data_IF_010982512808
#
_entry.id   IF_010982512808
#
_cell.length_a   1.000
_cell.length_b   1.000
_cell.length_c   1.000
_cell.angle_alpha   90.00
_cell.angle_beta   90.00
_cell.angle_gamma   90.00
#
_symmetry.space_group_name_H-M   'P 1'
#
loop_
_entity.id
_entity.type
_entity.pdbx_description
1 polymer ?
#
# COMPACT_ATOMS: atom_id res chain seq x y z
N UNK A 1 -26.75 9.61 22.41
CA UNK A 1 -25.55 8.78 21.77
C UNK A 1 -24.35 7.96 22.85
N UNK A 2 -24.42 8.43 23.61
CA UNK A 2 -23.34 7.66 24.62
C UNK A 2 -23.76 6.03 24.93
N UNK A 3 -25.17 5.98 24.95
CA UNK A 3 -25.46 4.61 25.34
C UNK A 3 -25.47 3.43 24.26
N UNK A 4 -25.44 4.26 22.90
CA UNK A 4 -24.99 3.49 21.85
C UNK A 4 -23.92 2.77 21.60
N UNK A 5 -22.90 3.70 21.93
CA UNK A 5 -21.58 3.40 21.87
C UNK A 5 -21.27 2.81 23.00
N UNK A 6 -21.60 2.52 23.99
CA UNK A 6 -21.11 1.59 25.45
C UNK A 6 -21.54 0.59 24.73
N UNK A 7 -22.84 0.31 23.76
CA UNK A 7 -23.25 -1.05 23.69
C UNK A 7 -21.70 -1.80 22.59
N UNK A 8 -21.48 -0.81 21.48
CA UNK A 8 -20.69 -1.65 20.74
C UNK A 8 -19.10 -1.20 20.92
N UNK A 9 -19.08 -0.57 22.36
CA UNK A 9 -17.46 -1.33 22.93
C UNK A 9 -17.17 -0.14 22.29
N UNK A 10 -17.13 1.51 21.81
CA UNK A 10 -16.95 2.13 21.10
C UNK A 10 -16.41 3.38 22.34
N UNK A 11 -14.82 3.46 22.34
CA UNK A 11 -14.72 4.68 23.21
C UNK A 11 -15.03 5.96 23.42
N UNK A 12 -15.79 6.32 24.45
CA UNK A 12 -16.63 7.87 24.93
C UNK A 12 -16.14 8.87 24.33
N UNK A 13 -14.44 9.04 24.42
CA UNK A 13 -13.49 9.69 23.67
C UNK A 13 -13.87 10.45 22.34
N UNK A 14 -14.19 9.21 21.36
CA UNK A 14 -14.47 9.49 20.01
C UNK A 14 -16.00 10.24 20.04
N UNK A 15 -16.73 9.58 20.53
CA UNK A 15 -18.36 10.69 20.69
C UNK A 15 -18.10 11.87 21.04
N UNK A 16 -16.93 12.34 22.36
CA UNK A 16 -17.18 13.15 22.40
C UNK A 16 -16.22 14.18 22.00
N UNK A 17 -15.29 13.88 21.11
CA UNK A 17 -14.62 13.93 20.14
C UNK A 17 -15.24 14.78 18.97
N UNK A 18 -16.70 13.81 18.09
CA UNK A 18 -17.34 14.21 17.79
C UNK A 18 -18.48 15.25 18.00
N UNK A 19 -19.08 15.16 19.27
CA UNK A 19 -19.55 16.97 19.55
C UNK A 19 -19.38 17.88 19.67
N UNK A 20 -17.63 17.94 20.19
CA UNK A 20 -16.99 19.20 20.08
C UNK A 20 -16.34 19.67 18.78
N UNK A 21 -16.42 18.76 17.65
CA UNK A 21 -16.22 19.05 16.42
C UNK A 21 -17.16 20.11 15.94
N UNK A 22 -18.56 19.44 15.86
CA UNK A 22 -20.02 20.00 15.69
C UNK A 22 -20.58 20.81 15.93
N UNK A 23 -20.21 21.28 17.47
CA UNK A 23 -21.21 22.08 17.78
C UNK A 23 -20.10 23.08 18.92
N UNK A 24 -18.79 22.44 18.84
CA UNK A 24 -18.04 23.47 19.63
C UNK A 24 -17.23 24.37 19.32
N UNK A 25 -15.82 24.36 19.67
CA UNK A 25 -14.29 24.85 18.82
C UNK A 25 -13.73 23.85 18.13
N UNK A 26 -13.58 24.02 17.06
CA UNK A 26 -12.71 22.78 16.07
C UNK A 26 -10.97 22.39 17.18
N UNK A 27 -11.32 21.08 17.33
CA UNK A 27 -10.26 20.42 18.12
C UNK A 27 -9.02 20.98 17.39
N UNK A 28 -7.61 21.02 18.38
CA UNK A 28 -6.91 21.36 17.64
C UNK A 28 -5.91 20.21 17.03
N UNK A 29 -4.89 20.20 15.85
CA UNK A 29 -4.69 19.34 15.25
C UNK A 29 -3.95 18.39 15.84
N UNK A 30 -3.17 18.57 16.67
CA UNK A 30 -2.56 17.62 17.72
C UNK A 30 -3.48 16.42 17.79
N UNK A 31 -4.48 16.92 18.84
CA UNK A 31 -6.27 16.20 19.10
C UNK A 31 -6.48 15.15 18.05
N UNK A 32 -6.62 16.18 16.73
CA UNK A 32 -6.81 15.25 15.95
C UNK A 32 -6.05 13.93 15.71
N UNK A 33 -4.85 14.37 15.27
CA UNK A 33 -3.73 13.30 14.80
C UNK A 33 -3.94 12.27 15.56
N UNK A 34 -3.91 12.47 17.34
CA UNK A 34 -3.64 11.45 18.46
C UNK A 34 -5.04 10.52 17.86
N UNK A 35 -6.02 11.18 17.65
CA UNK A 35 -7.56 11.06 17.74
C UNK A 35 -7.72 10.12 16.72
N UNK A 36 -7.42 9.83 15.11
CA UNK A 36 -6.98 9.14 13.89
C UNK A 36 -6.48 8.34 13.98
N UNK A 37 -5.20 8.09 14.66
CA UNK A 37 -4.01 7.22 15.13
C UNK A 37 -5.01 5.86 15.85
N UNK A 38 -5.59 6.63 16.85
CA UNK A 38 -6.09 5.75 18.25
C UNK A 38 -7.48 5.15 17.23
N UNK A 39 -8.36 5.70 16.19
CA UNK A 39 -9.49 5.51 15.56
C UNK A 39 -9.08 4.20 14.34
N UNK A 40 -7.92 4.15 13.57
CA UNK A 40 -7.52 3.43 13.03
C UNK A 40 -6.83 1.97 13.51
N UNK A 41 -6.43 2.31 14.92
CA UNK A 41 -5.95 0.96 15.39
C UNK A 41 -7.70 0.54 15.95
N UNK A 42 -8.39 1.11 16.59
CA UNK A 42 -9.69 0.64 17.09
C UNK A 42 -10.54 0.27 16.06
N UNK A 43 -10.01 0.10 14.21
CA UNK A 43 -11.03 0.22 12.85
C UNK A 43 -10.54 -1.45 13.06
N UNK A 44 -8.95 -1.46 12.89
CA UNK A 44 -8.39 -2.77 12.60
C UNK A 44 -8.64 -3.81 13.43
N UNK A 45 -8.70 -3.34 14.70
CA UNK A 45 -9.24 -4.60 15.80
C UNK A 45 -10.44 -4.75 15.84
N UNK A 46 -11.50 -4.07 15.50
CA UNK A 46 -12.79 -4.18 15.58
C UNK A 46 -13.22 -5.26 14.63
N UNK A 47 -13.25 -4.85 13.12
CA UNK A 47 -13.51 -5.68 12.22
C UNK A 47 -12.36 -5.72 11.10
N UNK A 48 -11.12 -5.18 10.71
CA UNK A 48 -10.14 -5.59 9.54
C UNK A 48 -9.32 -7.28 9.98
N UNK A 49 -8.81 -7.41 11.46
CA UNK A 49 -8.51 -8.16 12.13
C UNK A 49 -8.97 -9.75 11.56
N UNK A 50 -10.25 -9.74 11.44
CA UNK A 50 -11.36 -10.95 11.41
C UNK A 50 -11.70 -11.56 9.94
N UNK A 51 -11.16 -10.60 9.40
CA UNK A 51 -11.04 -10.55 7.60
C UNK A 51 -10.24 -12.34 7.15
N UNK A 52 -9.51 -11.84 7.67
CA UNK A 52 -7.99 -12.41 7.67
C UNK A 52 -8.48 -14.26 8.05
N UNK A 53 -8.26 -15.30 6.71
CA UNK A 53 -7.99 -16.73 7.58
C UNK A 53 -6.67 -16.64 8.73
N UNK A 54 -7.14 -16.72 10.19
CA UNK A 54 -6.28 -17.12 10.91
C UNK A 54 -5.89 -18.36 10.40
N UNK A 55 -4.31 -19.00 10.36
CA UNK A 55 -3.96 -19.87 10.07
C UNK A 55 -4.79 -21.46 10.43
N UNK A 56 -5.72 -21.70 9.92
CA UNK A 56 -6.81 -22.69 10.38
C UNK A 56 -6.23 -24.12 10.13
N UNK A 57 -5.38 -24.59 11.29
CA UNK A 57 -4.39 -25.97 11.62
C UNK A 57 -5.43 -27.11 11.46
N UNK A 58 -4.68 -27.69 10.31
CA UNK A 58 -5.58 -28.72 9.79
C UNK A 58 -6.86 -29.09 9.53
N UNK A 59 -6.98 -28.77 8.34
CA UNK A 59 -7.84 -29.64 7.42
C UNK A 59 -8.25 -28.82 6.63
N UNK A 60 -7.33 -29.36 5.10
CA UNK A 60 -7.99 -28.80 3.74
C UNK A 60 -8.59 -30.32 2.68
N UNK A 61 -9.12 -30.46 1.60
CA UNK A 61 -9.29 -29.61 1.41
C UNK A 61 -11.09 -29.24 0.37
N UNK A 62 -11.68 -28.68 0.44
CA UNK A 62 -11.75 -28.09 -1.17
C UNK A 62 -11.54 -26.89 -1.66
N UNK A 63 -11.72 -26.17 -3.03
CA UNK A 63 -10.95 -25.49 -3.24
C UNK A 63 -11.96 -24.05 -3.65
N UNK A 64 -12.04 -22.80 -3.29
CA UNK A 64 -12.65 -21.85 -4.09
C UNK A 64 -12.00 -20.52 -4.00
N UNK A 65 -11.29 -20.47 -5.13
CA UNK A 65 -10.32 -18.75 -5.30
C UNK A 65 -11.58 -18.18 -5.94
N UNK A 66 -10.89 -16.60 -5.64
CA UNK A 66 -11.35 -15.75 -6.11
C UNK A 66 -12.98 -14.36 -6.02
N UNK A 67 -12.07 -13.63 -5.45
CA UNK A 67 -12.60 -12.06 -4.90
C UNK A 67 -11.54 -11.67 -4.43
N UNK A 68 -11.79 -10.36 -5.71
CA UNK A 68 -10.91 -9.58 -6.01
C UNK A 68 -10.53 -8.55 -5.14
N UNK A 69 -10.03 -8.71 -4.17
CA UNK A 69 -9.44 -7.56 -2.72
C UNK A 69 -7.87 -6.98 -3.66
N UNK A 70 -7.50 -6.11 -3.57
CA UNK A 70 -6.15 -5.67 -3.78
C UNK A 70 -5.25 -5.91 -2.62
N UNK A 71 -4.28 -6.87 -3.25
CA UNK A 71 -3.77 -7.61 -1.74
C UNK A 71 -3.61 -6.97 -0.89
N UNK A 72 -3.14 -6.89 0.36
CA UNK A 72 -2.99 -5.79 1.29
C UNK A 72 -1.68 -5.65 0.93
N UNK A 73 -0.86 -6.89 0.75
CA UNK A 73 0.79 -5.82 -0.20
C UNK A 73 0.58 -4.55 -1.09
N UNK A 74 -0.11 -4.84 -1.93
CA UNK A 74 -0.66 -3.20 -2.54
C UNK A 74 -1.53 -1.99 -2.31
N UNK A 75 -2.03 -2.18 -0.68
CA UNK A 75 -2.17 -0.96 0.27
C UNK A 75 -1.11 -0.49 0.75
N UNK A 76 -0.65 -1.92 1.48
CA UNK A 76 1.16 -1.21 2.23
C UNK A 76 1.75 -0.17 0.90
N UNK A 77 2.04 -0.81 -0.10
CA UNK A 77 2.99 -0.49 -1.28
C UNK A 77 1.91 1.21 -1.14
N UNK A 78 0.95 0.96 -1.62
CA UNK A 78 0.05 2.60 -1.40
C UNK A 78 0.44 3.58 -0.46
N UNK A 79 0.64 3.17 0.94
CA UNK A 79 0.94 4.13 1.78
C UNK A 79 2.28 4.90 1.45
N UNK A 80 2.09 6.03 2.09
CA UNK A 80 3.40 7.45 1.74
C UNK A 80 4.32 6.47 2.27
N UNK A 81 5.25 6.47 1.62
CA UNK A 81 6.84 5.90 2.06
C UNK A 81 7.61 7.35 3.12
N UNK A 82 7.41 7.19 3.97
CA UNK A 82 7.86 7.92 5.15
C UNK A 82 9.27 8.32 4.81
N UNK A 83 9.80 9.48 4.72
CA UNK A 83 10.97 9.94 4.49
C UNK A 83 12.19 9.27 5.80
N UNK A 84 11.45 9.42 6.88
CA UNK A 84 12.04 8.99 8.10
C UNK A 84 12.34 7.64 8.27
N UNK A 85 11.51 6.49 7.48
CA UNK A 85 11.84 5.20 7.64
C UNK A 85 13.03 5.04 6.43
N UNK A 86 12.95 5.66 5.31
CA UNK A 86 13.72 5.74 4.28
C UNK A 86 15.42 5.80 5.02
N UNK A 87 15.58 7.26 5.75
CA UNK A 87 16.50 7.25 6.51
C UNK A 87 17.34 6.49 7.50
N UNK A 88 16.18 5.74 8.56
CA UNK A 88 16.47 4.80 9.11
C UNK A 88 16.99 3.39 8.77
N UNK A 89 16.80 3.12 7.31
CA UNK A 89 17.06 1.81 6.48
C UNK A 89 18.79 2.19 6.20
N UNK A 90 18.83 3.51 5.83
CA UNK A 90 20.05 4.20 5.19
C UNK A 90 20.70 4.33 6.11
N UNK A 91 20.71 4.54 7.14
CA UNK A 91 21.40 4.31 8.72
C UNK A 91 21.48 3.30 9.54
N UNK A 92 21.36 2.35 9.24
CA UNK A 92 20.91 1.09 9.99
C UNK A 92 23.01 0.03 9.26
N UNK A 93 23.41 0.05 10.62
CA UNK A 93 24.61 -0.64 10.25
C UNK A 93 25.07 -1.96 10.13
N UNK A 94 23.86 -3.19 10.56
CA UNK A 94 23.55 -4.22 11.22
C UNK A 94 22.90 -4.38 9.60
N UNK A 95 24.00 -5.36 9.05
CA UNK A 95 23.69 -6.53 8.28
C UNK A 95 22.46 -7.28 8.16
N UNK A 96 22.46 -7.85 9.17
CA UNK A 96 21.10 -8.58 9.19
C UNK A 96 19.73 -8.13 9.44
N UNK A 97 19.57 -6.96 10.14
CA UNK A 97 18.45 -5.62 10.25
C UNK A 97 18.46 -5.21 8.77
N UNK A 98 19.48 -5.12 8.14
CA UNK A 98 19.35 -4.36 6.89
C UNK A 98 18.90 -4.92 5.86
N UNK A 99 19.02 -6.47 5.75
CA UNK A 99 18.58 -7.41 5.41
C UNK A 99 17.22 -7.61 5.01
N UNK A 100 16.44 -7.85 6.41
CA UNK A 100 14.88 -7.79 6.66
C UNK A 100 14.18 -5.89 6.08
N UNK A 101 15.18 -5.34 6.15
CA UNK A 101 14.61 -4.37 6.28
C UNK A 101 14.59 -4.14 4.94
N UNK A 102 15.39 -4.74 3.78
CA UNK A 102 15.32 -4.87 2.16
C UNK A 102 14.34 -5.12 1.58
N UNK A 103 14.10 -6.16 2.36
CA UNK A 103 13.21 -7.39 1.66
C UNK A 103 11.73 -6.62 1.72
N UNK A 104 11.30 -5.62 2.72
CA UNK A 104 10.62 -4.89 3.10
C UNK A 104 10.45 -3.36 2.44
N UNK A 105 11.41 -2.81 1.69
CA UNK A 105 11.71 -1.96 0.80
C UNK A 105 11.52 -2.49 -0.30
N UNK A 106 11.64 -3.46 -0.65
CA UNK A 106 11.82 -4.02 -2.12
C UNK A 106 10.07 -4.13 -2.57
N UNK A 107 9.43 -4.18 -1.73
CA UNK A 107 8.07 -4.54 -1.76
C UNK A 107 7.28 -3.22 -1.31
N UNK A 108 7.90 -1.75 -1.84
CA UNK A 108 7.01 -0.77 -1.60
C UNK A 108 7.15 -0.16 -3.28
N UNK A 109 6.68 0.37 -3.33
CA UNK A 109 6.35 1.47 -4.82
C UNK A 109 7.55 1.98 -5.25
N UNK A 110 8.24 1.24 -6.79
CA UNK A 110 9.40 1.94 -6.58
C UNK A 110 9.67 3.37 -6.96
N UNK A 111 8.40 3.62 -7.82
CA UNK A 111 8.65 5.60 -8.29
C UNK A 111 8.06 6.06 -7.38
N UNK A 112 7.83 5.90 -5.96
CA UNK A 112 7.78 6.85 -4.52
C UNK A 112 9.00 6.86 -3.80
N UNK A 113 9.52 5.50 -3.81
CA UNK A 113 10.95 5.53 -3.03
C UNK A 113 11.94 6.32 -3.90
N UNK A 114 11.96 6.15 -5.12
CA UNK A 114 12.97 7.21 -5.83
C UNK A 114 12.61 8.33 -5.76
N UNK A 115 11.17 9.36 -5.54
CA UNK A 115 10.69 10.23 -5.62
C UNK A 115 11.27 10.53 -3.76
N UNK A 116 11.37 9.66 -3.08
CA UNK A 116 12.17 10.16 -1.67
C UNK A 116 13.20 10.29 -1.19
N UNK A 117 14.19 9.25 -1.71
CA UNK A 117 15.83 9.09 -2.13
C UNK A 117 16.28 10.66 -2.48
N UNK A 118 15.60 10.90 -3.98
CA UNK A 118 15.72 12.07 -4.24
C UNK A 118 16.03 13.23 -3.59
N UNK A 119 14.58 13.26 -2.47
CA UNK A 119 14.34 14.33 -1.51
C UNK A 119 15.53 14.12 -0.42
N UNK A 120 15.77 12.63 -0.42
CA UNK A 120 16.76 12.72 1.08
C UNK A 120 18.77 13.20 -0.06
N UNK A 121 18.64 12.92 -1.19
CA UNK A 121 19.80 13.78 -1.86
C UNK A 121 19.82 14.99 -1.77
N UNK A 122 18.87 15.58 -1.86
CA UNK A 122 18.71 17.49 -1.82
C UNK A 122 18.87 17.87 -0.70
N UNK A 123 18.28 17.23 0.51
CA UNK A 123 18.59 17.54 1.79
C UNK A 123 19.15 16.79 2.65
N UNK A 124 20.20 16.25 2.89
CA UNK A 124 20.83 15.05 3.81
C UNK A 124 20.89 15.13 4.92
N UNK A 125 20.44 14.16 5.87
CA UNK A 125 20.64 14.42 7.47
C UNK A 125 22.24 14.11 7.63
N UNK A 126 23.08 13.37 7.22
CA UNK A 126 24.18 13.19 7.09
C UNK A 126 25.19 12.68 5.70
N UNK A 127 26.56 12.56 5.87
CA UNK A 127 27.11 12.13 4.72
C UNK A 127 27.08 10.63 4.01
N UNK A 128 27.36 10.13 5.14
CA UNK A 128 27.24 8.51 5.25
C UNK A 128 25.44 8.18 3.95
N UNK A 129 24.07 8.79 4.61
CA UNK A 129 23.12 8.33 4.40
C UNK A 129 22.93 9.25 2.98
N UNK A 130 23.66 10.50 2.48
CA UNK A 130 23.64 10.57 1.09
C UNK A 130 24.41 9.53 0.18
N UNK A 131 25.86 9.27 0.47
CA UNK A 131 26.23 8.54 -0.09
C UNK A 131 25.46 6.96 -0.46
N UNK A 132 24.86 6.02 0.81
CA UNK A 132 23.82 5.21 0.72
C UNK A 132 22.58 5.74 0.15
N UNK A 133 22.12 6.60 -0.28
CA UNK A 133 20.75 7.11 -1.04
C UNK A 133 21.34 7.00 -2.62
N UNK A 134 22.31 7.73 -2.64
CA UNK A 134 23.36 7.50 -4.19
C UNK A 134 23.07 6.32 -4.88
N UNK A 135 23.61 5.27 -3.79
CA UNK A 135 23.88 3.75 -4.27
C UNK A 135 22.59 3.12 -4.79
N UNK A 136 21.62 3.87 -3.46
CA UNK A 136 20.57 2.25 -3.98
C UNK A 136 19.23 3.17 -4.92
N UNK A 137 19.91 4.50 -5.19
CA UNK A 137 19.14 4.75 -6.57
C UNK A 137 20.05 4.23 -7.32
N UNK A 138 21.15 4.35 -8.00
CA UNK A 138 21.25 3.38 -8.78
C UNK A 138 21.36 1.98 -8.82
N UNK A 139 21.42 1.15 -7.96
CA UNK A 139 21.07 -0.21 -8.07
C UNK A 139 19.70 -0.14 -8.37
N UNK A 140 18.52 0.98 -7.88
CA UNK A 140 17.44 0.58 -8.62
C UNK A 140 17.60 0.69 -10.10
N UNK A 141 18.09 1.34 -10.36
CA UNK A 141 17.60 2.72 -11.88
C UNK A 141 18.90 1.30 -12.78
N UNK A 142 19.52 0.39 -12.10
CA UNK A 142 20.32 -0.33 -12.67
C UNK A 142 19.64 -1.79 -13.35
N UNK A 143 18.70 -2.13 -12.11
CA UNK A 143 17.67 -3.17 -12.03
C UNK A 143 16.77 -2.92 -13.00
N UNK A 144 15.68 -2.21 -13.12
CA UNK A 144 14.91 -1.63 -14.16
C UNK A 144 15.42 -1.77 -15.20
N UNK A 145 16.76 -1.48 -15.58
CA UNK A 145 17.18 -1.83 -17.21
C UNK A 145 17.60 -3.58 -17.69
N UNK A 146 17.53 -3.98 -16.62
CA UNK A 146 17.75 -5.42 -17.10
C UNK A 146 16.67 -6.27 -17.43
N UNK A 147 15.25 -6.03 -17.31
CA UNK A 147 14.19 -6.56 -17.71
C UNK A 147 13.29 -6.15 -18.46
N UNK A 148 13.93 -5.12 -19.43
CA UNK A 148 13.23 -4.77 -21.27
C UNK A 148 14.02 -5.15 -22.29
N UNK A 149 14.40 -5.96 -22.09
CA UNK A 149 14.60 -7.11 -23.65
C UNK A 149 13.75 -8.18 -24.17
N UNK A 150 12.17 -7.73 -24.02
CA UNK A 150 11.36 -8.45 -24.70
C UNK A 150 11.12 -7.69 -26.17
N UNK A 151 11.46 -8.65 -27.17
CA UNK A 151 11.31 -7.24 -28.66
C UNK A 151 9.87 -7.41 -29.05
N UNK A 152 9.66 -6.09 -29.25
CA UNK A 152 8.45 -5.20 -29.79
C UNK A 152 8.17 -5.44 -31.48
N UNK A 153 7.49 -6.63 -31.62
CA UNK A 153 7.17 -6.85 -33.03
C UNK A 153 5.93 -5.70 -33.12
N UNK A 154 6.28 -4.77 -33.76
CA UNK A 154 5.20 -3.74 -34.11
C UNK A 154 4.25 -4.12 -35.26
N UNK A 155 3.19 -4.76 -34.90
CA UNK A 155 2.09 -5.10 -35.91
C UNK A 155 1.12 -3.87 -36.40
N UNK A 156 1.40 -3.74 -37.59
CA UNK A 156 0.91 -2.72 -38.50
C UNK A 156 -0.34 -2.93 -38.94
N UNK A 157 -1.10 -2.80 -37.88
CA UNK A 157 -2.75 -3.36 -38.19
C UNK A 157 -3.59 -1.89 -38.38
N UNK A 158 -4.40 -1.64 -39.61
CA UNK A 158 -5.19 -0.30 -40.30
C UNK A 158 -6.03 0.12 -39.48
N UNK A 159 -6.02 1.58 -39.11
CA UNK A 159 -6.85 2.12 -38.66
C UNK A 159 -8.52 1.97 -38.83
N UNK A 160 -9.20 0.97 -38.78
CA UNK A 160 -10.84 1.40 -39.70
C UNK A 160 -11.58 1.73 -38.40
N UNK A 161 -11.78 2.90 -39.16
CA UNK A 161 -12.97 4.43 -38.30
C UNK A 161 -14.52 3.27 -37.99
N UNK A 162 -14.23 2.71 -36.47
CA UNK A 162 -15.45 1.86 -36.10
C UNK A 162 -15.09 1.89 -34.91
N UNK A 163 -16.43 2.75 -34.30
CA UNK A 163 -16.89 2.70 -33.01
C UNK A 163 -16.74 1.63 -32.05
N UNK A 164 -15.68 1.67 -30.96
CA UNK A 164 -14.61 0.99 -29.95
C UNK A 164 -15.78 -0.39 -29.21
N UNK A 165 -16.91 -0.35 -29.83
CA UNK A 165 -17.66 -1.62 -29.82
C UNK A 165 -17.90 -2.54 -30.40
N UNK A 166 -17.34 -3.73 -30.41
CA UNK A 166 -17.24 -4.94 -31.55
C UNK A 166 -18.09 -6.10 -30.57
N UNK A 167 -19.06 -6.60 -31.33
CA UNK A 167 -19.85 -7.87 -30.99
C UNK A 167 -18.32 -9.01 -31.25
N UNK A 168 -18.75 -9.85 -29.78
CA UNK A 168 -17.71 -11.06 -30.21
C UNK A 168 -18.07 -11.96 -31.34
N UNK A 169 -16.85 -12.35 -32.08
CA UNK A 169 -17.01 -12.99 -33.20
C UNK A 169 -16.26 -14.44 -32.57
N UNK A 170 -17.06 -15.55 -33.16
CA UNK A 170 -16.86 -16.75 -32.42
C UNK A 170 -17.81 -17.81 -31.76
N UNK A 171 -16.85 -19.08 -31.14
CA UNK A 171 -17.87 -19.99 -30.59
C UNK A 171 -17.79 -19.43 -29.17
N UNK A 172 -18.87 -18.55 -28.43
CA UNK A 172 -18.55 -18.62 -27.41
C UNK A 172 -18.81 -19.37 -26.38
N UNK A 173 -17.82 -19.21 -25.25
CA UNK A 173 -17.75 -20.23 -24.03
C UNK A 173 -18.57 -20.08 -22.54
N UNK A 174 -19.75 -20.01 -22.60
CA UNK A 174 -19.98 -19.39 -20.79
C UNK A 174 -18.89 -19.61 -19.69
N UNK A 175 -18.59 -18.50 -19.37
CA UNK A 175 -17.50 -17.95 -18.14
C UNK A 175 -18.45 -17.06 -16.92
N UNK A 176 -17.81 -17.74 -15.91
CA UNK A 176 -18.49 -16.36 -14.89
C UNK A 176 -17.98 -15.12 -14.66
N UNK A 177 -18.89 -14.14 -14.94
CA UNK A 177 -19.06 -12.64 -14.94
C UNK A 177 -17.55 -12.22 -14.21
N UNK A 178 -16.98 -12.07 -15.37
CA UNK A 178 -15.27 -11.23 -14.42
C UNK A 178 -14.52 -11.88 -14.43
N UNK A 179 -13.81 -13.15 -14.84
CA UNK A 179 -13.25 -13.78 -15.52
C UNK A 179 -13.40 -14.01 -17.26
N UNK A 180 -11.83 -13.48 -17.57
CA UNK A 180 -11.27 -13.28 -19.04
C UNK A 180 -11.07 -14.97 -19.75
#
# INVERSE_FOLDING_TARGET
MYSVAKTIGLPATFVELRHQATHETLPSLAKLRSAARKALVWIWEYYWQHLGPDEAVSQAPESRAAGGGVPIAAAVSAAPVRREVVVAFLEEQDAGRRAEMRKWIDGLDESRLLATLDKIVEAPPNEAVMLAAQQLLEDILRKGRGDGQGEMEEDDAPESAGTGWAKFEGTWKPRPIGVA
#
